data_IF_807716686507
#
_entry.id   IF_807716686507
#
_cell.length_a   1.000
_cell.length_b   1.000
_cell.length_c   1.000
_cell.angle_alpha   90.00
_cell.angle_beta   90.00
_cell.angle_gamma   90.00
#
_symmetry.space_group_name_H-M   'P 1'
#
loop_
_entity.id
_entity.type
_entity.pdbx_description
1 polymer ?
#
# COMPACT_ATOMS: atom_id res chain seq x y z
N UNK A 1 15.37 -93.37 -11.22
CA UNK A 1 14.14 -92.80 -10.92
C UNK A 1 13.80 -91.88 -9.86
N UNK A 2 14.54 -92.04 -8.50
CA UNK A 2 15.14 -91.22 -7.24
C UNK A 2 16.14 -90.19 -7.80
N UNK A 3 17.38 -90.34 -8.37
CA UNK A 3 18.35 -89.23 -8.37
C UNK A 3 17.91 -88.13 -9.73
N UNK A 4 16.74 -88.78 -10.74
CA UNK A 4 16.41 -87.77 -11.61
C UNK A 4 15.73 -86.84 -10.74
N UNK A 5 14.54 -87.33 -9.88
CA UNK A 5 13.61 -86.66 -9.72
C UNK A 5 14.76 -86.10 -8.29
N UNK A 6 15.64 -86.16 -7.67
CA UNK A 6 16.44 -85.06 -7.21
C UNK A 6 16.90 -83.87 -7.42
N UNK A 7 17.32 -84.11 -9.02
CA UNK A 7 18.03 -83.25 -9.70
C UNK A 7 17.38 -82.20 -10.28
N UNK A 8 16.21 -82.59 -10.51
CA UNK A 8 14.89 -81.63 -10.50
C UNK A 8 14.76 -80.75 -9.91
N UNK A 9 14.57 -81.26 -8.66
CA UNK A 9 14.28 -80.37 -7.40
C UNK A 9 15.01 -79.64 -6.78
N UNK A 10 16.68 -79.84 -7.05
CA UNK A 10 17.60 -79.25 -7.11
C UNK A 10 17.42 -77.93 -8.07
N UNK A 11 17.44 -78.55 -9.26
CA UNK A 11 17.58 -77.18 -10.19
C UNK A 11 16.32 -76.23 -10.16
N UNK A 12 15.41 -76.70 -10.00
CA UNK A 12 13.95 -75.91 -9.14
C UNK A 12 14.59 -75.12 -8.05
N UNK A 13 14.46 -75.24 -7.23
CA UNK A 13 15.27 -74.74 -5.75
C UNK A 13 16.17 -74.03 -6.25
N UNK A 14 17.35 -73.84 -7.11
CA UNK A 14 18.12 -73.23 -7.77
C UNK A 14 17.64 -71.95 -8.59
N UNK A 15 16.41 -72.05 -9.65
CA UNK A 15 16.09 -71.11 -10.07
C UNK A 15 15.11 -70.51 -9.33
N UNK A 16 14.34 -70.99 -8.23
CA UNK A 16 13.35 -70.30 -7.39
C UNK A 16 14.29 -69.80 -6.77
N UNK A 17 15.41 -69.85 -6.37
CA UNK A 17 16.47 -69.00 -5.35
C UNK A 17 16.85 -67.84 -5.90
N UNK A 18 16.94 -68.02 -7.08
CA UNK A 18 18.02 -67.07 -8.57
C UNK A 18 16.89 -66.09 -8.49
N UNK A 19 15.26 -66.36 -9.25
CA UNK A 19 14.41 -65.45 -9.24
C UNK A 19 13.92 -64.65 -7.93
N UNK A 20 13.56 -65.30 -6.52
CA UNK A 20 13.82 -64.42 -5.44
C UNK A 20 14.52 -63.22 -5.18
N UNK A 21 16.37 -63.67 -5.69
CA UNK A 21 16.91 -62.83 -5.20
C UNK A 21 16.94 -61.48 -6.63
N UNK A 22 16.48 -62.06 -7.33
CA UNK A 22 16.27 -60.73 -8.72
C UNK A 22 14.70 -59.70 -7.72
N UNK A 23 14.04 -60.64 -7.95
CA UNK A 23 12.38 -59.91 -7.57
C UNK A 23 13.04 -58.94 -6.00
N UNK A 24 13.75 -59.63 -5.26
CA UNK A 24 14.27 -58.93 -3.64
C UNK A 24 15.23 -57.49 -4.57
N UNK A 25 16.14 -57.41 -5.62
CA UNK A 25 16.76 -56.77 -5.95
C UNK A 25 16.20 -55.85 -6.50
N UNK A 26 14.80 -56.10 -7.22
CA UNK A 26 13.70 -55.61 -8.34
C UNK A 26 13.14 -54.32 -6.89
N UNK A 27 12.40 -55.22 -6.04
CA UNK A 27 11.69 -54.89 -4.90
C UNK A 27 12.76 -53.51 -4.65
N UNK A 28 14.00 -53.58 -3.64
CA UNK A 28 14.47 -52.54 -3.34
C UNK A 28 15.01 -51.21 -4.57
N UNK A 29 14.87 -51.69 -5.34
CA UNK A 29 14.70 -50.57 -6.74
C UNK A 29 14.00 -49.57 -6.48
N UNK A 30 13.13 -50.40 -6.40
CA UNK A 30 11.42 -49.78 -6.99
C UNK A 30 11.18 -48.58 -5.45
N UNK A 31 11.74 -49.13 -3.96
CA UNK A 31 11.82 -48.48 -3.13
C UNK A 31 12.76 -47.31 -2.95
N UNK A 32 13.83 -47.60 -3.39
CA UNK A 32 14.64 -46.53 -3.95
C UNK A 32 13.95 -45.41 -4.73
N UNK A 33 13.62 -45.58 -5.65
CA UNK A 33 12.53 -44.95 -6.76
C UNK A 33 11.58 -44.02 -6.05
N UNK A 34 10.93 -44.67 -5.05
CA UNK A 34 9.94 -44.64 -4.45
C UNK A 34 10.37 -42.91 -3.01
N UNK A 35 11.22 -43.61 -3.01
CA UNK A 35 12.12 -42.45 -1.81
C UNK A 35 12.50 -41.31 -2.37
N UNK A 36 13.45 -41.69 -3.59
CA UNK A 36 13.70 -40.24 -4.58
C UNK A 36 12.84 -39.22 -4.72
N UNK A 37 11.57 -40.23 -5.62
CA UNK A 37 10.04 -39.62 -5.92
C UNK A 37 9.99 -38.88 -5.06
N UNK A 38 9.32 -39.39 -3.94
CA UNK A 38 8.90 -38.73 -2.74
C UNK A 38 9.77 -37.46 -2.30
N UNK A 39 11.23 -37.46 -2.29
CA UNK A 39 11.99 -36.39 -1.88
C UNK A 39 11.77 -35.00 -2.92
N UNK A 40 12.02 -35.53 -4.00
CA UNK A 40 11.41 -34.76 -5.25
C UNK A 40 10.18 -33.64 -4.96
N UNK A 41 9.22 -34.88 -5.13
CA UNK A 41 7.67 -34.04 -4.59
C UNK A 41 7.71 -33.07 -3.48
N UNK A 42 8.01 -33.47 -2.53
CA UNK A 42 8.57 -32.57 -1.18
C UNK A 42 9.37 -31.69 -1.35
N UNK A 43 10.79 -31.39 -1.99
CA UNK A 43 11.14 -30.36 -2.32
C UNK A 43 10.14 -29.26 -3.67
N UNK A 44 10.06 -30.03 -4.73
CA UNK A 44 8.89 -29.09 -5.82
C UNK A 44 7.69 -28.57 -5.07
N UNK A 45 7.28 -28.69 -3.78
CA UNK A 45 6.11 -28.47 -2.66
C UNK A 45 6.52 -26.95 -1.71
N UNK A 46 7.74 -27.33 -1.22
CA UNK A 46 8.33 -26.43 -0.66
C UNK A 46 8.94 -25.27 -1.72
N UNK A 47 9.42 -25.70 -2.74
CA UNK A 47 9.98 -24.66 -4.01
C UNK A 47 8.30 -23.64 -4.53
N UNK A 48 7.53 -24.26 -4.72
CA UNK A 48 6.26 -23.67 -4.89
C UNK A 48 5.75 -22.63 -4.24
N UNK A 49 5.99 -23.61 -2.74
CA UNK A 49 5.17 -22.63 -1.75
C UNK A 49 6.31 -20.82 -1.25
N UNK A 50 7.33 -21.63 -1.51
CA UNK A 50 8.40 -20.53 -1.34
C UNK A 50 8.22 -19.56 -2.55
N UNK A 51 7.67 -19.62 -3.64
CA UNK A 51 6.95 -18.94 -4.23
C UNK A 51 6.19 -18.35 -4.44
N UNK A 52 5.26 -18.84 -3.97
CA UNK A 52 3.64 -18.20 -3.79
C UNK A 52 3.96 -17.03 -2.54
N UNK A 53 4.84 -16.88 -1.56
CA UNK A 53 4.58 -16.15 -0.57
C UNK A 53 5.96 -15.30 -0.83
N UNK A 54 6.90 -15.08 -1.74
CA UNK A 54 7.38 -14.42 -2.39
C UNK A 54 6.52 -13.14 -3.84
N UNK A 55 5.40 -14.13 -4.96
CA UNK A 55 5.02 -13.22 -5.34
C UNK A 55 4.23 -12.58 -4.63
N UNK A 56 3.50 -12.80 -3.56
CA UNK A 56 2.65 -11.64 -2.50
C UNK A 56 3.53 -10.78 -2.12
N UNK A 57 4.29 -11.21 -1.47
CA UNK A 57 5.62 -10.41 -1.03
C UNK A 57 5.76 -8.98 -1.48
N UNK A 58 6.26 -9.39 -3.51
CA UNK A 58 6.23 -8.38 -4.22
C UNK A 58 5.26 -7.76 -4.40
N UNK A 59 3.56 -8.07 -4.22
CA UNK A 59 2.96 -7.68 -4.74
C UNK A 59 2.27 -6.41 -3.48
N UNK A 60 2.31 -6.81 -2.30
CA UNK A 60 2.43 -6.05 -1.31
C UNK A 60 3.57 -5.09 -1.19
N UNK A 61 5.13 -5.23 -1.33
CA UNK A 61 5.70 -3.72 -1.83
C UNK A 61 5.10 -3.07 -3.07
N UNK A 62 4.65 -3.79 -3.72
CA UNK A 62 4.00 -2.67 -5.13
C UNK A 62 3.23 -2.02 -4.97
N UNK A 63 1.93 -2.24 -3.95
CA UNK A 63 0.89 -1.67 -3.09
C UNK A 63 1.72 -0.16 -2.06
N UNK A 64 2.66 -0.60 -1.43
CA UNK A 64 3.51 -0.23 -0.54
C UNK A 64 4.18 1.20 -1.57
N UNK A 65 4.56 0.85 -2.53
CA UNK A 65 5.96 1.62 -3.43
C UNK A 65 4.78 2.96 -3.99
N UNK A 66 3.59 2.13 -4.67
CA UNK A 66 2.70 3.08 -5.65
C UNK A 66 2.08 4.29 -4.20
N UNK A 67 1.69 4.13 -2.88
CA UNK A 67 1.05 4.60 -2.18
C UNK A 67 2.49 5.76 -1.73
N UNK A 68 3.58 5.22 -1.06
CA UNK A 68 4.95 5.92 -0.93
C UNK A 68 5.07 6.97 -3.09
N UNK A 69 5.11 6.84 -3.85
CA UNK A 69 4.94 7.87 -4.59
C UNK A 69 3.76 8.98 -4.58
N UNK A 70 2.88 8.49 -4.22
CA UNK A 70 1.42 9.27 -4.40
C UNK A 70 2.00 10.41 -2.88
N UNK A 71 2.14 9.65 -1.94
CA UNK A 71 2.66 10.81 -0.59
C UNK A 71 3.98 11.12 -1.04
N UNK A 72 4.85 10.97 -1.23
CA UNK A 72 5.64 11.77 -1.80
C UNK A 72 5.40 12.59 -3.10
N UNK A 73 4.41 12.82 -4.28
CA UNK A 73 4.04 13.74 -5.08
C UNK A 73 3.33 14.93 -4.53
N UNK A 74 2.02 14.10 -3.17
CA UNK A 74 1.75 15.42 -2.17
C UNK A 74 2.30 16.16 -1.38
N UNK A 75 3.32 15.63 -0.92
CA UNK A 75 4.51 16.34 0.02
C UNK A 75 4.73 17.27 -0.85
N UNK A 76 5.46 17.37 -2.25
CA UNK A 76 6.66 18.02 -2.88
C UNK A 76 5.43 19.09 -3.47
N UNK A 77 4.36 18.85 -3.70
CA UNK A 77 3.05 19.81 -4.00
C UNK A 77 2.64 20.76 -2.79
N UNK A 78 2.40 20.01 -1.59
CA UNK A 78 2.48 21.13 -0.74
C UNK A 78 3.54 22.11 -0.01
N UNK A 79 4.77 21.61 -0.05
CA UNK A 79 5.73 22.19 0.01
C UNK A 79 5.99 23.52 -1.14
N UNK A 80 5.87 22.85 -2.36
CA UNK A 80 5.69 24.34 -3.43
C UNK A 80 4.85 25.57 -3.25
N UNK A 81 3.64 24.77 -2.95
CA UNK A 81 2.18 25.76 -2.78
C UNK A 81 2.43 26.58 -1.37
N UNK A 82 3.08 26.38 -0.28
CA UNK A 82 3.86 26.59 1.17
C UNK A 82 4.58 27.71 0.64
N UNK A 83 5.45 27.63 -0.36
CA UNK A 83 6.67 28.06 -0.95
C UNK A 83 6.05 29.41 -1.70
N UNK A 84 5.09 28.98 -2.51
CA UNK A 84 4.55 30.11 -3.59
C UNK A 84 3.82 30.82 -2.47
N UNK A 85 2.90 30.80 -1.40
CA UNK A 85 2.22 31.29 -0.31
C UNK A 85 3.40 32.97 0.28
N UNK A 86 4.50 32.09 0.44
CA UNK A 86 5.56 32.60 1.47
C UNK A 86 6.15 33.70 0.43
N UNK A 87 6.41 33.41 -0.69
CA UNK A 87 6.82 34.27 -1.72
C UNK A 87 5.73 35.16 -1.80
N UNK A 88 4.73 35.20 -2.24
CA UNK A 88 3.55 35.57 -2.46
C UNK A 88 3.69 36.87 -0.89
N UNK A 89 3.37 36.80 0.07
CA UNK A 89 3.34 37.45 1.10
C UNK A 89 4.47 38.38 0.62
N UNK A 90 6.32 38.44 0.89
CA UNK A 90 7.40 39.34 1.09
C UNK A 90 7.08 39.97 -0.36
N UNK A 91 6.52 39.58 -1.43
CA UNK A 91 6.58 40.49 -2.51
C UNK A 91 5.47 41.83 -2.62
N UNK A 92 4.17 41.70 -1.81
CA UNK A 92 3.38 42.34 -2.11
C UNK A 92 3.63 43.61 -1.64
N UNK A 93 3.98 44.87 -2.52
CA UNK A 93 4.33 46.20 -2.22
C UNK A 93 2.52 46.79 -1.62
N UNK A 94 3.03 47.45 -0.30
CA UNK A 94 1.72 48.26 0.23
C UNK A 94 1.42 49.45 -0.27
N UNK A 95 0.49 49.71 -1.15
CA UNK A 95 -0.06 51.14 -1.35
C UNK A 95 -0.51 52.07 -0.19
N UNK A 96 -0.30 53.26 0.31
CA UNK A 96 -1.11 53.38 1.35
C UNK A 96 -2.02 54.69 0.58
N UNK A 97 -3.45 55.12 0.64
CA UNK A 97 -3.71 54.71 2.23
C UNK A 97 -4.09 52.86 2.10
N UNK A 98 -4.03 52.64 3.29
CA UNK A 98 -4.39 50.92 3.58
C UNK A 98 -5.39 50.87 4.54
N UNK A 99 -6.93 50.36 4.65
CA UNK A 99 -7.71 50.00 5.67
C UNK A 99 -6.74 48.79 6.39
N UNK A 100 -6.20 49.09 7.34
CA UNK A 100 -5.73 48.43 8.50
C UNK A 100 -6.66 46.67 8.79
N UNK A 101 -7.43 46.54 8.86
CA UNK A 101 -9.21 46.21 8.78
C UNK A 101 -8.54 44.59 7.67
N UNK A 102 -8.14 45.11 6.59
CA UNK A 102 -8.26 44.40 5.47
C UNK A 102 -6.64 43.98 5.29
N UNK A 103 -5.54 44.29 5.86
CA UNK A 103 -4.17 44.34 6.13
C UNK A 103 -4.02 42.94 6.89
N UNK A 104 -5.18 43.18 8.14
CA UNK A 104 -5.16 41.65 9.37
C UNK A 104 -5.50 40.56 8.65
N UNK A 105 -6.62 40.73 7.78
CA UNK A 105 -7.24 39.15 7.56
C UNK A 105 -6.55 39.02 6.38
N UNK A 106 -5.27 39.66 5.39
CA UNK A 106 -4.85 39.09 4.82
C UNK A 106 -3.27 38.45 5.47
N UNK A 107 -2.81 39.14 6.91
CA UNK A 107 -1.24 38.30 7.26
C UNK A 107 -1.72 37.23 8.01
N UNK A 108 -3.33 37.27 8.94
CA UNK A 108 -3.70 35.93 9.35
C UNK A 108 -3.75 34.78 8.45
N UNK A 109 -4.63 34.97 7.27
CA UNK A 109 -5.09 34.43 6.41
C UNK A 109 -4.11 33.52 5.62
N UNK A 110 -2.45 34.49 4.95
CA UNK A 110 -1.74 34.24 4.73
C UNK A 110 -0.48 33.47 5.45
N UNK A 111 -0.29 33.59 6.86
CA UNK A 111 0.28 33.16 8.09
C UNK A 111 -0.40 31.45 8.00
N UNK A 112 -1.72 31.32 8.06
CA UNK A 112 -2.85 30.07 8.28
C UNK A 112 -2.24 29.15 7.51
N UNK A 113 -2.42 29.79 5.91
CA UNK A 113 -2.09 28.84 4.60
C UNK A 113 -0.51 28.17 5.17
N UNK A 114 0.31 29.38 5.35
CA UNK A 114 2.13 28.76 4.91
C UNK A 114 2.12 27.86 6.40
N UNK A 115 1.35 27.89 7.28
CA UNK A 115 1.33 26.69 8.45
C UNK A 115 0.70 25.35 8.35
N UNK A 116 -0.69 25.47 7.54
CA UNK A 116 -1.34 24.49 7.54
C UNK A 116 -0.58 23.89 6.33
N UNK A 117 0.15 24.50 5.12
CA UNK A 117 1.19 23.63 3.62
C UNK A 117 1.89 23.38 4.32
N UNK A 118 3.15 23.47 5.57
CA UNK A 118 3.65 23.17 5.98
C UNK A 118 3.60 21.93 7.26
N UNK A 119 2.70 22.04 7.93
CA UNK A 119 1.98 21.03 8.80
C UNK A 119 1.60 19.79 8.06
N UNK A 120 1.18 20.06 6.77
CA UNK A 120 0.70 18.76 6.04
C UNK A 120 1.59 18.24 5.14
N UNK A 121 3.09 18.89 4.78
CA UNK A 121 4.18 18.63 4.31
C UNK A 121 4.80 17.85 4.80
N UNK A 122 5.13 18.24 6.55
CA UNK A 122 5.56 17.37 7.61
C UNK A 122 5.06 16.08 7.76
N UNK A 123 3.87 16.13 7.98
CA UNK A 123 2.78 14.60 8.11
C UNK A 123 2.88 14.08 6.60
N UNK A 124 3.08 14.57 5.62
CA UNK A 124 3.41 13.40 4.54
C UNK A 124 4.42 12.94 4.12
N UNK A 125 5.46 13.45 4.91
CA UNK A 125 7.06 12.55 4.99
C UNK A 125 7.51 11.80 6.14
N UNK A 126 6.37 12.37 7.34
CA UNK A 126 6.57 11.38 8.37
C UNK A 126 5.92 10.14 7.97
N UNK A 127 4.60 10.38 7.13
CA UNK A 127 4.52 8.90 7.15
C UNK A 127 5.21 8.08 5.85
N UNK A 128 5.91 9.10 4.59
CA UNK A 128 6.36 8.49 3.63
C UNK A 128 7.52 7.66 4.59
N UNK A 129 8.42 8.21 5.82
CA UNK A 129 9.37 7.33 5.91
C UNK A 129 8.88 5.94 7.12
N UNK A 130 7.66 6.57 7.40
CA UNK A 130 7.01 5.20 8.23
C UNK A 130 6.55 4.19 7.33
N UNK A 131 6.00 4.53 5.63
CA UNK A 131 5.98 3.64 4.93
C UNK A 131 6.99 2.66 4.25
N UNK A 132 8.13 3.37 4.22
CA UNK A 132 9.43 3.18 3.59
C UNK A 132 10.23 2.06 4.90
N UNK A 133 9.93 2.55 6.01
CA UNK A 133 10.67 1.44 6.97
C UNK A 133 9.53 0.16 7.27
N UNK A 134 8.21 0.34 7.04
CA UNK A 134 7.58 -0.76 7.19
C UNK A 134 8.07 -2.12 5.90
N UNK A 135 7.71 -1.08 4.87
CA UNK A 135 8.15 -2.04 3.23
C UNK A 135 9.57 -2.94 3.70
N UNK A 136 10.64 -1.99 3.90
CA UNK A 136 11.91 -2.25 4.29
C UNK A 136 12.18 -3.66 5.55
N UNK A 137 11.67 -3.62 6.61
CA UNK A 137 11.96 -4.43 7.76
C UNK A 137 10.93 -5.41 7.95
N UNK A 138 9.69 -4.91 8.19
CA UNK A 138 8.47 -5.62 8.69
C UNK A 138 7.32 -6.35 7.50
N UNK A 139 7.61 -6.24 6.36
CA UNK A 139 6.68 -6.94 5.28
C UNK A 139 7.46 -8.41 5.26
N UNK A 140 8.63 -8.50 5.09
CA UNK A 140 9.01 -9.65 4.97
C UNK A 140 8.65 -11.13 6.62
N UNK A 141 8.63 -10.17 7.14
CA UNK A 141 8.36 -11.04 8.81
C UNK A 141 6.54 -11.05 8.69
N UNK A 142 6.20 -10.18 8.40
CA UNK A 142 4.62 -10.22 8.64
C UNK A 142 4.09 -11.16 7.15
N UNK A 143 4.53 -11.30 6.08
CA UNK A 143 4.24 -12.14 4.87
C UNK A 143 5.05 -13.63 5.11
N UNK A 144 5.88 -13.68 6.33
CA UNK A 144 6.27 -15.34 6.49
C UNK A 144 5.77 -15.78 7.54
N UNK A 145 4.83 -14.91 8.23
CA UNK A 145 4.01 -14.81 9.76
C UNK A 145 2.70 -15.30 9.32
N UNK A 146 2.29 -15.10 8.10
CA UNK A 146 0.44 -15.22 7.52
C UNK A 146 1.07 -17.20 7.17
N UNK A 147 -0.28 -17.56 8.09
CA UNK A 147 -0.60 -19.07 7.72
C UNK A 147 -1.13 -19.23 5.88
N UNK A 148 -0.86 -20.21 5.41
CA UNK A 148 -1.19 -20.42 4.12
C UNK A 148 -2.36 -20.72 3.26
N UNK A 149 -3.12 -20.71 4.38
CA UNK A 149 -5.29 -20.23 4.18
C UNK A 149 -5.12 -18.92 3.99
N UNK A 150 -4.80 -17.88 4.91
CA UNK A 150 -5.16 -16.48 5.03
C UNK A 150 -4.64 -15.64 3.70
N UNK A 151 -3.55 -16.22 2.96
CA UNK A 151 -2.67 -15.22 1.82
C UNK A 151 -3.24 -14.86 1.05
N UNK A 152 -4.27 -15.02 0.88
CA UNK A 152 -5.39 -14.60 -0.72
C UNK A 152 -6.44 -13.65 -0.09
N UNK A 153 -7.10 -13.73 1.00
CA UNK A 153 -8.09 -13.11 1.68
C UNK A 153 -7.78 -11.53 2.37
N UNK A 154 -6.50 -11.38 3.24
CA UNK A 154 -5.92 -10.24 4.02
C UNK A 154 -4.48 -9.81 3.68
N UNK A 155 -4.76 -8.91 3.39
CA UNK A 155 -3.93 -7.88 3.24
C UNK A 155 -2.85 -7.29 3.75
N UNK A 156 -1.37 -7.75 5.15
CA UNK A 156 -0.97 -7.63 5.86
C UNK A 156 -0.71 -5.62 5.86
N UNK A 157 -0.41 -4.91 4.87
CA UNK A 157 0.20 -3.77 4.42
C UNK A 157 -1.40 -2.97 4.55
N UNK A 158 -2.57 -3.38 4.29
CA UNK A 158 -3.54 -3.05 4.33
C UNK A 158 -4.21 -2.80 6.15
N UNK A 159 -4.42 -3.71 6.68
CA UNK A 159 -4.00 -3.32 8.14
C UNK A 159 -3.52 -2.83 9.40
N UNK A 160 -1.69 -3.24 8.57
CA UNK A 160 -1.45 -2.14 9.21
C UNK A 160 -1.75 -0.59 8.84
N UNK A 161 -1.43 -0.47 7.74
CA UNK A 161 -2.21 1.40 7.33
C UNK A 161 -3.21 1.82 7.99
N UNK A 162 -4.12 0.73 8.29
CA UNK A 162 -5.14 1.06 8.50
C UNK A 162 -5.34 1.07 10.16
N UNK A 163 -4.69 0.86 10.80
CA UNK A 163 -4.29 0.84 12.78
C UNK A 163 -3.22 2.00 12.78
N UNK A 164 -1.97 1.98 12.27
CA UNK A 164 -1.42 2.96 12.33
C UNK A 164 -1.27 4.06 11.43
N UNK A 165 -1.52 4.16 10.49
CA UNK A 165 -1.06 5.36 9.45
C UNK A 165 -2.64 6.04 8.98
N UNK A 166 -3.52 5.33 8.84
CA UNK A 166 -4.72 5.92 8.62
C UNK A 166 -5.39 7.25 9.44
N UNK A 167 -5.20 7.41 10.37
CA UNK A 167 -5.36 8.93 11.23
C UNK A 167 -4.66 9.93 10.89
N UNK A 168 -3.22 9.94 10.93
CA UNK A 168 -2.26 10.86 10.52
C UNK A 168 -2.52 11.52 9.36
N UNK A 169 -2.88 10.29 8.04
CA UNK A 169 -2.96 10.15 7.02
C UNK A 169 -4.42 11.40 6.37
N UNK A 170 -5.30 10.89 7.07
CA UNK A 170 -6.64 11.74 7.17
C UNK A 170 -6.93 12.92 7.60
N UNK A 171 -5.48 13.41 8.81
CA UNK A 171 -5.28 14.37 9.67
C UNK A 171 -4.28 15.15 8.19
N UNK A 172 -3.19 14.78 8.03
CA UNK A 172 -2.18 15.50 6.63
C UNK A 172 -3.04 15.86 6.05
N UNK A 173 -4.51 15.16 5.30
CA UNK A 173 -5.04 15.62 4.13
C UNK A 173 -5.89 16.47 4.23
N UNK A 174 -6.51 16.80 5.35
CA UNK A 174 -7.54 17.75 5.97
C UNK A 174 -6.36 19.12 6.00
N UNK A 175 -5.58 19.04 6.08
CA UNK A 175 -4.94 20.51 6.39
C UNK A 175 -4.37 20.92 5.31
N UNK A 176 -4.02 19.74 4.53
CA UNK A 176 -3.29 20.38 3.02
C UNK A 176 -4.44 20.70 2.21
N UNK A 177 -5.84 20.37 2.31
CA UNK A 177 -7.23 20.52 1.74
C UNK A 177 -7.80 21.97 2.54
N UNK A 178 -7.34 22.45 3.74
CA UNK A 178 -7.91 23.34 4.23
C UNK A 178 -6.08 24.51 3.74
N UNK A 179 -5.19 24.41 3.68
CA UNK A 179 -4.32 24.93 3.28
C UNK A 179 -4.66 25.40 1.47
N UNK A 180 -5.49 24.60 0.81
CA UNK A 180 -5.37 24.76 -0.55
C UNK A 180 -6.78 25.73 -0.78
N UNK A 181 -7.47 25.65 0.17
CA UNK A 181 -8.63 26.76 0.37
C UNK A 181 -8.35 28.11 0.91
N UNK A 182 -7.01 28.03 1.47
CA UNK A 182 -7.33 29.06 2.46
C UNK A 182 -6.35 30.14 0.92
N UNK A 183 -5.03 29.31 0.38
CA UNK A 183 -4.54 30.03 -0.67
C UNK A 183 -5.38 30.51 -1.47
N UNK A 184 -6.35 30.21 -2.10
CA UNK A 184 -6.86 30.43 -2.95
C UNK A 184 -7.79 31.88 -2.59
N UNK A 185 -8.27 31.79 -1.59
CA UNK A 185 -8.40 32.84 -0.51
C UNK A 185 -7.98 33.88 -0.52
N UNK A 186 -6.65 33.80 -0.41
CA UNK A 186 -5.34 34.80 -0.24
C UNK A 186 -5.64 34.94 -1.33
N UNK A 187 -5.25 34.23 -2.41
CA UNK A 187 -4.86 35.45 -4.30
C UNK A 187 -6.51 36.19 -4.18
N UNK A 188 -7.41 36.22 -3.64
CA UNK A 188 -8.33 37.06 -3.52
C UNK A 188 -8.46 38.02 -2.92
N UNK A 189 -8.00 38.25 -1.89
CA UNK A 189 -7.42 39.01 -0.42
C UNK A 189 -6.47 39.88 -1.45
N UNK A 190 -4.91 39.26 -1.75
CA UNK A 190 -4.03 40.29 -1.95
C UNK A 190 -4.54 41.36 -3.07
N UNK A 191 -5.60 40.80 -4.39
CA UNK A 191 -6.22 41.56 -5.11
C UNK A 191 -6.96 42.68 -4.45
N UNK A 192 -7.05 43.01 -3.64
CA UNK A 192 -7.76 43.65 -2.95
C UNK A 192 -6.58 44.53 -2.60
N UNK A 193 -5.75 44.08 -1.38
CA UNK A 193 -4.67 44.47 -0.95
C UNK A 193 -3.75 45.60 -2.08
N UNK A 194 -3.38 45.09 -3.35
CA UNK A 194 -2.84 45.38 -4.33
C UNK A 194 -3.57 46.34 -5.28
N UNK A 195 -4.33 46.02 -5.83
CA UNK A 195 -5.46 47.05 -6.26
C UNK A 195 -6.55 48.24 -6.31
N UNK A 196 -6.56 48.16 -5.16
CA UNK A 196 -6.95 49.40 -4.55
C UNK A 196 -8.00 50.46 -5.26
N UNK A 197 -6.87 50.99 -6.01
CA UNK A 197 -7.57 51.94 -6.56
C UNK A 197 -8.12 51.55 -8.04
N UNK A 198 -7.65 50.66 -8.50
CA UNK A 198 -8.56 49.57 -9.62
C UNK A 198 -9.20 48.54 -9.26
N UNK A 199 -10.60 48.85 -9.25
CA UNK A 199 -11.51 48.29 -8.37
C UNK A 199 -12.09 46.88 -9.38
N UNK A 200 -12.16 47.68 -10.75
CA UNK A 200 -12.27 46.65 -11.84
C UNK A 200 -11.69 45.11 -11.68
N UNK A 201 -10.26 45.60 -12.10
CA UNK A 201 -8.69 44.59 -11.78
C UNK A 201 -9.24 43.37 -10.60
N UNK A 202 -9.53 44.23 -9.07
CA UNK A 202 -9.65 43.50 -8.53
C UNK A 202 -10.39 42.40 -8.15
N UNK A 203 -12.19 43.14 -9.05
CA UNK A 203 -13.09 42.40 -8.65
C UNK A 203 -12.86 40.66 -9.71
N UNK A 204 -12.35 41.15 -10.91
CA UNK A 204 -12.15 40.33 -11.46
C UNK A 204 -11.12 38.89 -11.34
N UNK A 205 -9.67 39.22 -10.50
CA UNK A 205 -8.84 38.88 -10.04
C UNK A 205 -9.96 37.95 -9.05
N UNK A 206 -10.58 38.33 -8.09
CA UNK A 206 -11.43 37.85 -6.83
C UNK A 206 -12.82 36.80 -7.74
N UNK A 207 -13.27 37.22 -8.55
CA UNK A 207 -13.86 36.11 -9.60
C UNK A 207 -13.32 34.86 -9.94
N UNK A 208 -12.02 34.95 -10.52
CA UNK A 208 -11.32 33.47 -10.92
C UNK A 208 -11.20 33.29 -9.96
N UNK A 209 -10.77 34.06 -8.84
CA UNK A 209 -10.34 32.97 -7.14
C UNK A 209 -11.73 32.20 -6.86
N UNK A 210 -12.52 32.92 -6.82
CA UNK A 210 -14.06 31.95 -6.45
C UNK A 210 -14.15 30.93 -7.51
N UNK A 211 -13.76 30.99 -8.40
CA UNK A 211 -14.27 30.19 -9.94
C UNK A 211 -13.58 29.00 -9.32
N UNK A 212 -12.55 29.29 -9.10
CA UNK A 212 -11.22 28.24 -8.95
C UNK A 212 -11.43 27.53 -7.11
N UNK A 213 -12.08 27.97 -6.62
CA UNK A 213 -12.53 27.62 -5.24
C UNK A 213 -13.59 26.43 -5.52
N UNK A 214 -14.67 27.34 -6.49
CA UNK A 214 -15.91 26.68 -6.21
C UNK A 214 -15.22 25.10 -7.38
N UNK A 215 -14.44 25.21 -8.12
CA UNK A 215 -14.13 24.28 -9.26
C UNK A 215 -13.49 22.93 -8.19
N UNK A 216 -12.60 23.64 -6.90
CA UNK A 216 -11.70 22.83 -6.18
C UNK A 216 -12.90 22.07 -4.83
N UNK A 217 -13.64 22.66 -4.33
CA UNK A 217 -14.90 22.12 -3.72
C UNK A 217 -15.93 21.30 -4.26
N UNK A 218 -16.57 21.76 -5.74
CA UNK A 218 -17.39 20.48 -5.92
C UNK A 218 -16.85 19.26 -7.17
N UNK A 219 -15.38 19.48 -7.89
CA UNK A 219 -15.11 18.66 -8.73
C UNK A 219 -14.03 17.91 -7.63
N UNK A 220 -13.15 18.27 -6.76
CA UNK A 220 -12.38 17.77 -6.63
C UNK A 220 -12.61 16.87 -5.58
N UNK A 221 -13.78 17.97 -4.52
CA UNK A 221 -14.41 17.04 -3.16
C UNK A 221 -15.03 15.87 -3.29
N UNK A 222 -15.85 15.86 -4.51
CA UNK A 222 -16.46 14.72 -4.59
C UNK A 222 -16.08 13.23 -5.19
N UNK A 223 -15.46 13.95 -6.25
CA UNK A 223 -14.48 12.88 -6.47
C UNK A 223 -13.80 11.96 -5.37
N UNK A 224 -13.17 12.78 -5.03
CA UNK A 224 -12.00 12.46 -3.41
C UNK A 224 -12.90 12.03 -2.46
N UNK A 225 -13.79 12.08 -2.00
CA UNK A 225 -15.02 11.45 -0.99
C UNK A 225 -15.67 10.10 -1.79
N UNK A 226 -15.31 10.05 -3.05
CA UNK A 226 -15.66 8.67 -3.80
C UNK A 226 -15.02 7.80 -3.40
N UNK A 227 -13.05 8.45 -3.48
CA UNK A 227 -12.03 7.59 -3.88
C UNK A 227 -11.60 6.94 -2.34
N UNK A 228 -12.26 7.65 -1.63
CA UNK A 228 -11.66 7.46 -0.06
C UNK A 228 -13.25 6.75 0.91
N UNK A 229 -14.02 6.37 0.19
CA UNK A 229 -14.99 5.20 0.48
C UNK A 229 -14.06 3.82 1.14
N UNK A 230 -13.85 3.29 1.79
CA UNK A 230 -13.54 2.03 2.16
C UNK A 230 -14.33 1.00 1.20
N UNK A 231 -13.80 0.02 0.40
CA UNK A 231 -14.60 -0.60 -0.10
C UNK A 231 -14.98 -1.35 1.04
N UNK A 232 -16.35 -1.58 1.14
CA UNK A 232 -16.57 -2.36 2.39
C UNK A 232 -16.29 -3.76 2.18
N UNK A 233 -15.44 -4.42 3.14
CA UNK A 233 -14.61 -5.63 3.08
C UNK A 233 -15.78 -6.91 3.44
N UNK A 234 -16.12 -7.02 2.69
CA UNK A 234 -16.70 -8.56 2.16
C UNK A 234 -16.24 -9.72 2.88
N UNK A 235 -16.19 -9.39 3.94
CA UNK A 235 -15.45 -10.50 4.64
C UNK A 235 -16.71 -11.80 4.32
N UNK A 236 -16.59 -12.76 3.29
CA UNK A 236 -17.55 -14.05 2.60
C UNK A 236 -17.04 -14.72 4.54
N UNK A 237 -17.61 -14.10 5.59
CA UNK A 237 -17.54 -15.42 6.37
C UNK A 237 -18.63 -17.30 5.72
N UNK A 238 -17.79 -17.59 5.09
CA UNK A 238 -17.68 -19.45 4.63
C UNK A 238 -17.90 -19.85 6.09
N UNK A 239 -18.78 -20.64 6.59
CA UNK A 239 -18.69 -20.84 8.10
C UNK A 239 -18.22 -21.79 7.72
N UNK A 240 -16.80 -22.46 8.23
CA UNK A 240 -16.09 -23.63 7.87
C UNK A 240 -16.79 -24.10 9.36
N UNK A 241 -17.77 -25.30 8.74
CA UNK A 241 -18.04 -26.81 9.20
C UNK A 241 -17.17 -27.06 9.50
N UNK A 242 -17.05 -27.29 11.25
CA UNK A 242 -15.95 -28.12 11.36
C UNK A 242 -16.71 -29.44 11.62
N UNK A 243 -16.29 -30.35 10.50
CA UNK A 243 -16.26 -32.02 10.65
C UNK A 243 -15.58 -32.43 11.81
N UNK A 244 -16.11 -32.48 13.09
CA UNK A 244 -15.51 -33.84 13.53
C UNK A 244 -15.54 -35.36 13.36
N UNK A 245 -14.86 -35.93 13.20
CA UNK A 245 -14.58 -37.31 12.88
C UNK A 245 -15.55 -37.99 13.86
N UNK A 246 -16.22 -38.84 13.43
CA UNK A 246 -16.99 -39.17 14.59
C UNK A 246 -16.53 -40.55 15.11
N UNK A 247 -16.54 -40.24 16.56
CA UNK A 247 -16.03 -41.52 17.23
C UNK A 247 -16.37 -42.61 17.11
#
# INVERSE_FOLDING_TARGET
MSAMIESLIGTYDQRNSSTWRREDVQHRDQECQWRIDDLQREQEWRGQDIRRIKIQAQNERRQADTRSEQLSAVSSLGALLGGFALVSIINVSLPDPIDLNLLWVYGVTSALCICCMVISSVAFTVLLVAVTRYSAHELEFDVRALQDDDIDFESPFYTWWLKKCETDWMLGYRLFRFGVTLFLAELGVVSWVQYSRWQLTSISISVVAVIGLLIWQFRILSKWRYLMKVPAVQVSAIPRDIVTPST
#
